data_IF_820018024885
#
_entry.id   IF_820018024885
#
_cell.length_a   1.000
_cell.length_b   1.000
_cell.length_c   1.000
_cell.angle_alpha   90.00
_cell.angle_beta   90.00
_cell.angle_gamma   90.00
#
_symmetry.space_group_name_H-M   'P 1'
#
loop_
_entity.id
_entity.type
_entity.pdbx_description
1 polymer ?
#
# COMPACT_ATOMS: atom_id res chain seq x y z
N UNK A 1 -6.95 -26.99 -17.57
CA UNK A 1 -7.09 -24.88 -16.86
C UNK A 1 -6.89 -25.57 -15.40
N UNK A 2 -5.68 -25.51 -15.15
CA UNK A 2 -5.89 -24.96 -13.58
C UNK A 2 -5.06 -23.13 -13.81
N UNK A 3 -6.59 -22.71 -13.64
CA UNK A 3 -6.61 -21.19 -13.52
C UNK A 3 -6.64 -20.64 -12.29
N UNK A 4 -5.38 -20.42 -11.57
CA UNK A 4 -5.33 -19.55 -10.65
C UNK A 4 -4.31 -18.45 -10.99
N UNK A 5 -4.75 -17.34 -10.09
CA UNK A 5 -4.29 -16.07 -10.21
C UNK A 5 -2.54 -16.06 -9.35
N UNK A 6 -1.63 -15.99 -10.19
CA UNK A 6 -0.52 -15.78 -10.03
C UNK A 6 -0.38 -14.20 -9.70
N UNK A 7 0.21 -13.94 -8.36
CA UNK A 7 0.22 -12.51 -7.77
C UNK A 7 1.55 -12.34 -7.82
N UNK A 8 2.18 -11.49 -8.64
CA UNK A 8 3.99 -10.98 -9.00
C UNK A 8 4.38 -10.08 -8.40
N UNK A 9 5.83 -9.95 -7.84
CA UNK A 9 6.23 -9.18 -6.77
C UNK A 9 6.25 -7.83 -7.89
N UNK A 10 5.55 -6.24 -7.15
CA UNK A 10 5.80 -5.21 -7.45
C UNK A 10 7.43 -4.42 -7.11
N UNK A 11 8.18 -4.64 -8.23
CA UNK A 11 9.51 -3.85 -8.05
C UNK A 11 9.24 -2.23 -8.14
N UNK A 12 10.56 -1.65 -7.65
CA UNK A 12 10.80 -0.15 -7.94
C UNK A 12 10.97 0.08 -9.55
N UNK A 13 10.66 1.29 -9.68
CA UNK A 13 9.59 2.52 -9.07
C UNK A 13 8.29 1.85 -8.89
N UNK A 14 7.71 0.73 -9.11
CA UNK A 14 6.33 1.02 -9.37
C UNK A 14 5.83 0.91 -7.95
N UNK A 15 6.53 0.57 -6.83
CA UNK A 15 5.93 -0.06 -5.48
C UNK A 15 5.78 1.38 -5.00
N UNK A 16 6.72 2.43 -5.20
CA UNK A 16 6.87 3.92 -4.89
C UNK A 16 5.74 4.78 -5.20
N UNK A 17 5.34 4.33 -6.72
CA UNK A 17 3.89 5.18 -7.21
C UNK A 17 2.77 4.65 -6.35
N UNK A 18 2.94 3.41 -6.31
CA UNK A 18 1.63 2.64 -5.63
C UNK A 18 1.34 3.53 -4.91
N UNK A 19 2.37 3.32 -3.48
CA UNK A 19 2.28 3.84 -2.41
C UNK A 19 1.66 5.60 -2.15
N UNK A 20 2.46 6.86 -3.72
CA UNK A 20 1.88 7.50 -3.60
C UNK A 20 0.41 7.48 -4.46
N UNK A 21 0.11 6.67 -4.86
CA UNK A 21 -1.57 7.11 -5.23
C UNK A 21 -2.12 6.67 -4.11
N UNK A 22 -1.97 5.68 -3.51
CA UNK A 22 -2.82 6.03 -2.12
C UNK A 22 -2.52 7.04 -1.23
N UNK A 23 -1.66 7.57 -0.95
CA UNK A 23 -1.81 9.37 -0.36
C UNK A 23 -2.42 9.96 -1.13
N UNK A 24 -2.58 10.08 -2.64
CA UNK A 24 -3.33 10.94 -3.38
C UNK A 24 -5.10 10.34 -3.21
N UNK A 25 -4.82 8.90 -3.18
CA UNK A 25 -6.53 8.67 -3.20
C UNK A 25 -7.33 8.82 -1.59
N UNK A 26 -6.12 9.40 -0.80
CA UNK A 26 -6.59 9.22 0.69
C UNK A 26 -6.97 10.92 0.49
N UNK A 27 -6.14 11.70 0.33
CA UNK A 27 -6.20 12.94 0.17
C UNK A 27 -7.63 13.78 -0.69
N UNK A 28 -7.89 12.62 -1.87
CA UNK A 28 -9.49 13.19 -3.06
C UNK A 28 -10.55 12.92 -1.99
N UNK A 29 -10.13 11.90 -0.55
CA UNK A 29 -11.37 11.62 -0.09
C UNK A 29 -11.61 12.32 1.11
N UNK A 30 -10.38 13.49 1.16
CA UNK A 30 -10.49 14.44 2.72
C UNK A 30 -9.85 13.73 3.67
N UNK A 31 -9.07 12.97 3.75
CA UNK A 31 -8.32 11.63 4.18
C UNK A 31 -6.96 12.96 4.00
N UNK A 32 -6.47 13.27 5.49
CA UNK A 32 -4.66 14.23 5.69
C UNK A 32 -3.92 13.83 6.09
N UNK A 33 -2.70 13.09 6.16
CA UNK A 33 -2.18 13.02 7.27
C UNK A 33 -1.33 14.04 7.47
N UNK A 34 -0.79 14.36 9.45
CA UNK A 34 -0.55 15.05 10.26
C UNK A 34 1.15 15.78 9.22
N UNK A 35 1.52 16.94 9.67
CA UNK A 35 2.55 17.04 9.42
C UNK A 35 3.81 16.36 9.41
N UNK A 36 4.13 15.86 10.99
CA UNK A 36 5.23 14.80 11.16
C UNK A 36 4.94 13.95 11.06
N UNK A 37 3.87 12.77 10.45
CA UNK A 37 4.27 11.70 9.54
C UNK A 37 2.69 11.81 8.65
N UNK A 38 3.50 11.78 7.50
CA UNK A 38 3.52 11.75 6.10
C UNK A 38 2.38 10.54 5.70
N UNK A 39 2.56 8.88 6.47
CA UNK A 39 2.23 8.18 5.87
C UNK A 39 0.76 7.47 7.68
N UNK A 40 0.37 8.07 8.50
CA UNK A 40 -0.33 7.88 8.92
C UNK A 40 -1.73 7.28 8.83
N UNK A 41 -2.29 8.33 7.98
CA UNK A 41 -3.59 7.74 7.26
C UNK A 41 -3.61 6.50 6.40
N UNK A 42 -2.42 6.40 5.66
CA UNK A 42 -1.99 5.41 4.75
C UNK A 42 -2.14 4.20 5.61
N UNK A 43 -1.28 4.33 6.72
CA UNK A 43 -1.10 3.23 7.65
C UNK A 43 -2.91 2.77 8.28
N UNK A 44 -3.39 3.03 8.43
CA UNK A 44 -4.58 3.10 9.35
C UNK A 44 -5.44 2.39 7.83
N UNK A 45 -5.45 3.06 7.35
CA UNK A 45 -5.85 2.49 6.00
C UNK A 45 -6.15 0.87 5.50
N UNK A 46 -4.33 1.33 5.78
CA UNK A 46 -3.43 -0.65 5.51
C UNK A 46 -4.33 -1.53 6.16
N UNK A 47 -4.10 -1.14 7.55
CA UNK A 47 -4.42 -2.00 8.85
C UNK A 47 -6.02 -2.58 8.44
N UNK A 48 -6.98 -1.75 8.30
CA UNK A 48 -7.97 -2.61 7.84
C UNK A 48 -8.81 -3.15 6.74
N UNK A 49 -7.88 -2.58 5.57
CA UNK A 49 -8.01 -3.28 4.05
C UNK A 49 -6.38 -3.86 3.24
N UNK A 50 -5.53 -3.67 4.25
CA UNK A 50 -4.39 -4.48 3.28
C UNK A 50 -4.85 -5.77 3.13
N UNK A 51 -5.34 -6.76 4.43
CA UNK A 51 -6.31 -8.25 3.69
C UNK A 51 -6.77 -8.21 2.60
N UNK A 52 -7.34 -7.43 2.32
CA UNK A 52 -8.08 -7.74 0.80
C UNK A 52 -7.52 -7.11 -0.09
N UNK A 53 -5.92 -6.34 -0.51
CA UNK A 53 -5.60 -6.19 -1.31
C UNK A 53 -4.35 -7.99 -1.60
N UNK A 54 -4.97 -8.16 -2.89
CA UNK A 54 -3.58 -9.36 -3.35
C UNK A 54 -2.68 -9.06 -3.69
N UNK A 55 -1.24 -9.17 -2.97
CA UNK A 55 -0.25 -8.82 -3.26
C UNK A 55 1.18 -9.34 -2.71
N UNK A 56 2.19 -10.00 -3.72
CA UNK A 56 2.98 -10.90 -3.48
C UNK A 56 3.68 -10.75 -2.20
N UNK A 57 4.09 -12.27 -1.68
CA UNK A 57 4.46 -11.71 -0.05
C UNK A 57 6.14 -10.64 -0.15
N UNK A 58 6.75 -10.48 -0.98
CA UNK A 58 7.89 -9.70 -1.16
C UNK A 58 7.36 -8.79 -1.15
N UNK A 59 6.22 -7.92 -1.84
CA UNK A 59 5.83 -6.78 -2.06
C UNK A 59 5.08 -6.35 -0.62
N UNK A 60 4.40 -6.96 -0.22
CA UNK A 60 3.69 -6.54 1.17
C UNK A 60 4.96 -6.32 2.07
N UNK A 61 5.58 -7.17 2.45
CA UNK A 61 6.91 -7.23 3.72
C UNK A 61 7.01 -6.12 3.07
N UNK A 62 7.88 -5.38 2.34
CA UNK A 62 8.06 -4.11 1.82
C UNK A 62 7.33 -2.91 1.91
N UNK A 63 6.09 -2.83 1.81
CA UNK A 63 5.40 -2.05 2.02
C UNK A 63 5.26 -1.53 3.28
N UNK A 64 4.91 -3.28 3.95
CA UNK A 64 4.65 -2.57 5.81
C UNK A 64 6.13 -1.96 6.46
N UNK A 65 7.39 -2.60 5.55
CA UNK A 65 8.71 -1.71 6.28
C UNK A 65 8.79 -0.62 5.96
N UNK A 66 7.94 0.13 5.05
CA UNK A 66 7.85 1.40 4.25
C UNK A 66 7.16 2.21 5.27
N UNK A 67 6.11 1.94 5.69
CA UNK A 67 5.12 2.08 6.64
C UNK A 67 5.62 2.41 7.64
N UNK A 68 6.00 1.28 8.42
CA UNK A 68 6.69 0.72 9.87
C UNK A 68 5.83 0.58 10.65
N UNK A 69 5.04 -0.74 10.12
CA UNK A 69 3.91 -1.62 10.46
C UNK A 69 4.22 -3.24 10.63
#
# INVERSE_FOLDING_TARGET
DEGGVKILPIGEPYLTEMICDWVGAGKAQGHFSPKNDKYYEIREWYKQNGNKIQLDKETRKEIEKRLEI
#
